data_IF_657531837243
#
_entry.id   IF_657531837243
#
_cell.length_a   1.000
_cell.length_b   1.000
_cell.length_c   1.000
_cell.angle_alpha   90.00
_cell.angle_beta   90.00
_cell.angle_gamma   90.00
#
_symmetry.space_group_name_H-M   'P 1'
#
loop_
_entity.id
_entity.type
_entity.pdbx_description
1 polymer ?
#
# COMPACT_ATOMS: atom_id res chain seq x y z
N UNK A 1 33.82 34.15 -26.86
CA UNK A 1 33.52 33.70 -25.46
C UNK A 1 32.44 33.76 -25.21
N UNK A 2 30.55 33.55 -25.54
CA UNK A 2 29.88 33.44 -25.60
C UNK A 2 29.75 31.37 -25.68
N UNK A 3 30.74 30.58 -26.03
CA UNK A 3 30.45 29.38 -25.75
C UNK A 3 30.33 28.88 -24.82
N UNK A 4 31.46 28.98 -24.04
CA UNK A 4 31.73 28.79 -22.25
C UNK A 4 30.14 28.87 -21.45
N UNK A 5 29.45 30.00 -21.60
CA UNK A 5 28.37 30.63 -20.64
C UNK A 5 27.38 29.48 -20.98
N UNK A 6 26.90 29.02 -21.85
CA UNK A 6 26.22 28.05 -22.36
C UNK A 6 26.16 26.75 -22.68
N UNK A 7 27.91 26.56 -22.87
CA UNK A 7 28.37 25.35 -21.54
C UNK A 7 27.80 25.35 -20.09
N UNK A 8 28.07 26.06 -19.72
CA UNK A 8 28.01 26.39 -18.19
C UNK A 8 26.47 25.67 -17.96
N UNK A 9 26.03 26.84 -18.28
CA UNK A 9 24.17 26.83 -18.23
C UNK A 9 23.48 25.38 -18.57
N UNK A 10 24.41 24.54 -19.61
CA UNK A 10 23.87 23.51 -20.28
C UNK A 10 24.05 22.32 -19.08
N UNK A 11 25.33 22.13 -18.59
CA UNK A 11 25.94 21.24 -17.32
C UNK A 11 24.81 21.60 -16.16
N UNK A 12 24.98 22.82 -15.71
CA UNK A 12 24.08 22.42 -14.68
C UNK A 12 22.30 22.18 -14.64
N UNK A 13 21.57 22.78 -15.83
CA UNK A 13 20.68 22.28 -15.96
C UNK A 13 20.44 20.89 -16.50
N UNK A 14 21.54 19.96 -16.74
CA UNK A 14 21.62 18.69 -17.10
C UNK A 14 21.64 18.13 -15.52
N UNK A 15 22.41 18.47 -14.39
CA UNK A 15 22.85 18.29 -13.09
C UNK A 15 21.31 18.08 -12.54
N UNK A 16 20.84 19.23 -12.77
CA UNK A 16 19.42 19.70 -11.50
C UNK A 16 17.99 18.30 -12.38
N UNK A 17 18.14 18.67 -13.71
CA UNK A 17 16.73 17.26 -14.24
C UNK A 17 17.05 16.28 -13.79
N UNK A 18 18.71 15.51 -13.97
CA UNK A 18 18.86 14.42 -13.44
C UNK A 18 18.32 14.49 -11.76
N UNK A 19 18.73 14.68 -11.25
CA UNK A 19 18.39 15.46 -9.67
C UNK A 19 17.22 15.31 -9.56
N UNK A 20 16.00 15.89 -10.38
CA UNK A 20 14.81 15.89 -9.76
C UNK A 20 14.17 14.78 -10.45
N UNK A 21 14.42 14.13 -11.64
CA UNK A 21 14.30 12.57 -11.89
C UNK A 21 14.73 11.49 -11.22
N UNK A 22 15.67 11.90 -10.37
CA UNK A 22 16.50 10.56 -9.29
C UNK A 22 15.13 11.09 -8.33
N UNK A 23 15.04 11.92 -7.74
CA UNK A 23 13.86 11.82 -6.64
C UNK A 23 12.76 11.69 -6.59
N UNK A 24 11.99 12.01 -8.15
CA UNK A 24 10.90 11.13 -8.95
C UNK A 24 10.83 9.76 -8.79
N UNK A 25 12.01 9.39 -9.40
CA UNK A 25 12.43 8.03 -9.61
C UNK A 25 12.14 6.92 -8.01
N UNK A 26 13.11 7.53 -7.32
CA UNK A 26 12.86 7.01 -5.83
C UNK A 26 11.38 7.24 -4.82
N UNK A 27 10.61 8.08 -5.71
CA UNK A 27 9.33 8.47 -4.65
C UNK A 27 8.50 7.22 -5.26
N UNK A 28 8.56 7.62 -6.96
CA UNK A 28 7.80 6.43 -7.71
C UNK A 28 8.26 4.68 -7.54
N UNK A 29 9.33 4.87 -7.31
CA UNK A 29 10.01 3.60 -6.83
C UNK A 29 9.16 2.74 -5.58
N UNK A 30 9.11 3.75 -4.27
CA UNK A 30 8.31 3.57 -3.06
C UNK A 30 6.94 3.30 -3.52
N UNK A 31 6.04 3.83 -4.47
CA UNK A 31 5.00 3.81 -4.27
C UNK A 31 4.76 2.69 -5.51
N UNK A 32 5.71 1.88 -6.14
CA UNK A 32 6.22 0.75 -6.75
C UNK A 32 6.51 -0.21 -5.77
N UNK A 33 5.72 -0.76 -4.61
CA UNK A 33 5.44 -1.55 -4.12
C UNK A 33 4.92 -2.98 -5.14
N UNK A 34 4.91 -3.99 -4.76
CA UNK A 34 4.69 -5.07 -6.08
C UNK A 34 3.16 -5.40 -6.15
N UNK A 35 2.44 -4.56 -6.44
CA UNK A 35 1.35 -4.41 -7.13
C UNK A 35 1.22 -4.81 -8.58
N UNK A 36 2.48 -4.57 -8.93
CA UNK A 36 2.61 -4.18 -10.64
C UNK A 36 1.87 -5.59 -11.56
N UNK A 37 0.65 -5.21 -11.53
CA UNK A 37 0.04 -6.32 -12.47
C UNK A 37 -1.29 -5.49 -12.67
N UNK A 38 -1.53 -4.28 -12.40
CA UNK A 38 -2.84 -3.25 -12.82
C UNK A 38 -2.18 -2.16 -12.65
N UNK A 39 -2.98 -1.80 -14.01
CA UNK A 39 -2.85 0.00 -14.46
C UNK A 39 -1.86 0.39 -15.18
N UNK A 40 -2.41 -0.45 -16.33
CA UNK A 40 -2.08 1.00 -17.51
C UNK A 40 -3.55 0.95 -18.27
N UNK A 41 -4.35 1.52 -17.69
CA UNK A 41 -5.57 1.89 -18.26
C UNK A 41 -6.56 2.94 -17.57
N UNK A 42 -5.85 4.20 -17.86
CA UNK A 42 -6.98 5.35 -18.05
C UNK A 42 -7.20 6.09 -16.85
N UNK A 43 -7.07 7.19 -17.04
CA UNK A 43 -8.62 8.50 -16.36
C UNK A 43 -9.49 7.94 -16.32
N UNK A 44 -10.24 8.27 -15.38
CA UNK A 44 -11.67 8.19 -14.81
C UNK A 44 -11.32 9.10 -13.62
N UNK A 45 -11.61 10.48 -13.53
CA UNK A 45 -11.62 11.53 -12.49
C UNK A 45 -12.89 11.34 -12.22
N UNK A 46 -14.48 10.50 -12.73
CA UNK A 46 -15.57 10.73 -12.30
C UNK A 46 -15.97 9.49 -11.86
N UNK A 47 -15.68 8.57 -11.47
CA UNK A 47 -16.38 7.35 -10.72
C UNK A 47 -16.53 7.99 -9.47
N UNK A 48 -16.86 8.54 -8.59
CA UNK A 48 -17.18 8.38 -7.36
C UNK A 48 -16.84 7.23 -6.75
N UNK A 49 -16.19 6.64 -6.16
CA UNK A 49 -15.80 5.32 -5.76
C UNK A 49 -16.83 5.33 -4.33
N UNK A 50 -18.41 4.89 -4.36
CA UNK A 50 -18.65 4.83 -3.30
C UNK A 50 -18.00 2.80 -3.22
N UNK A 51 -17.00 2.86 -2.41
CA UNK A 51 -16.46 1.60 -1.96
C UNK A 51 -16.27 2.10 -0.61
N UNK A 52 -16.59 2.07 0.25
CA UNK A 52 -16.69 2.12 2.00
C UNK A 52 -15.93 0.97 1.99
N UNK A 53 -14.50 0.64 1.69
CA UNK A 53 -13.74 -0.67 2.10
C UNK A 53 -13.54 -0.68 3.56
N UNK A 54 -13.67 -1.89 3.68
CA UNK A 54 -14.34 -2.53 5.70
C UNK A 54 -12.83 -2.49 5.89
N UNK A 55 -12.68 -1.18 7.14
CA UNK A 55 -11.63 -1.25 7.49
C UNK A 55 -11.40 -2.55 8.02
N UNK A 56 -10.06 -3.48 7.72
CA UNK A 56 -9.51 -5.06 8.59
C UNK A 56 -9.12 -4.18 9.75
N UNK A 57 -9.39 -4.71 11.00
CA UNK A 57 -9.18 -4.45 12.18
C UNK A 57 -8.03 -5.29 12.66
N UNK A 58 -7.11 -4.89 12.67
CA UNK A 58 -5.52 -5.76 13.96
C UNK A 58 -4.83 -5.41 14.88
N UNK A 59 -4.99 -6.18 15.60
CA UNK A 59 -4.03 -6.08 16.78
C UNK A 59 -2.80 -6.29 16.80
N UNK A 60 -1.89 -5.69 17.21
CA UNK A 60 -0.48 -5.59 17.11
C UNK A 60 0.15 -6.01 17.92
N UNK A 61 -0.35 -6.67 19.23
CA UNK A 61 0.07 -7.44 20.09
C UNK A 61 -0.07 -8.70 19.66
N UNK A 62 -1.17 -9.03 18.83
CA UNK A 62 -1.33 -10.71 18.94
C UNK A 62 -1.21 -10.86 17.39
N UNK A 63 -0.53 -9.88 16.61
CA UNK A 63 -0.24 -10.30 15.33
C UNK A 63 -1.58 -10.60 14.14
N UNK A 64 -2.43 -10.36 14.95
CA UNK A 64 -3.89 -11.05 14.00
C UNK A 64 -4.97 -9.80 13.50
N UNK A 65 -5.43 -10.44 12.32
CA UNK A 65 -6.14 -9.01 11.65
C UNK A 65 -7.54 -9.92 11.34
N UNK A 66 -8.65 -9.18 11.51
CA UNK A 66 -10.32 -9.76 11.38
C UNK A 66 -11.19 -8.89 10.45
N UNK A 67 -10.92 -9.94 9.29
CA UNK A 67 -12.27 -9.30 8.45
C UNK A 67 -13.52 -8.55 9.09
N UNK A 68 -14.48 -8.12 8.75
CA UNK A 68 -16.08 -7.40 8.51
C UNK A 68 -16.42 -9.22 8.36
N UNK A 69 -16.17 -9.74 7.96
CA UNK A 69 -17.06 -10.91 7.77
C UNK A 69 -16.50 -12.26 9.04
N UNK A 70 -15.71 -11.70 9.88
CA UNK A 70 -15.61 -12.78 11.06
C UNK A 70 -16.65 -12.18 12.40
N UNK A 71 -17.02 -13.40 12.80
CA UNK A 71 -17.84 -12.79 13.90
C UNK A 71 -17.41 -12.01 14.95
N UNK A 72 -15.81 -11.91 15.20
CA UNK A 72 -15.18 -11.40 16.64
C UNK A 72 -15.06 -9.65 15.75
N UNK A 73 -14.99 -9.36 14.74
CA UNK A 73 -14.67 -8.36 14.09
C UNK A 73 -15.37 -6.67 15.06
N UNK A 74 -16.09 -6.72 15.57
CA UNK A 74 -16.73 -5.94 16.40
C UNK A 74 -16.29 -6.48 17.64
N UNK A 75 -15.95 -7.18 18.64
CA UNK A 75 -15.83 -7.76 19.64
C UNK A 75 -14.11 -7.38 19.99
N UNK A 76 -13.90 -7.24 18.89
CA UNK A 76 -12.33 -7.12 19.18
C UNK A 76 -11.32 -5.34 18.76
N UNK A 77 -10.93 -4.89 20.15
CA UNK A 77 -10.03 -3.70 19.91
C UNK A 77 -8.72 -3.82 19.26
N UNK A 78 -8.60 -3.49 18.29
CA UNK A 78 -7.62 -3.42 17.05
C UNK A 78 -6.55 -1.70 17.52
N UNK A 79 -5.56 -1.92 17.33
CA UNK A 79 -4.67 -0.75 16.55
C UNK A 79 -4.32 -0.62 15.73
N UNK A 80 -4.21 -0.89 15.20
CA UNK A 80 -3.87 -1.02 13.91
C UNK A 80 -4.90 -1.70 12.59
N UNK A 81 -5.31 -0.65 11.80
CA UNK A 81 -6.33 -0.61 10.77
C UNK A 81 -5.40 -0.31 9.32
N UNK A 82 -5.91 -1.60 8.51
CA UNK A 82 -5.77 -1.91 7.05
C UNK A 82 -6.84 -1.81 5.62
N UNK A 83 -6.94 -1.06 5.06
CA UNK A 83 -7.53 -1.21 3.83
C UNK A 83 -7.67 -2.71 3.02
N UNK A 84 -6.64 -3.60 2.94
CA UNK A 84 -6.84 -4.71 2.20
C UNK A 84 -6.27 -5.80 3.03
N UNK A 85 -6.87 -6.97 3.09
CA UNK A 85 -6.37 -8.20 3.57
C UNK A 85 -4.96 -8.51 3.13
N UNK A 86 -4.73 -8.42 1.91
CA UNK A 86 -3.09 -8.42 1.26
C UNK A 86 -2.20 -7.35 2.53
N UNK A 87 -2.63 -5.93 2.02
CA UNK A 87 -1.50 -5.61 3.20
C UNK A 87 -1.15 -6.00 4.62
N UNK A 88 -2.47 -6.15 4.96
CA UNK A 88 -2.39 -6.95 6.44
C UNK A 88 -1.37 -7.93 6.36
N UNK A 89 -1.04 -8.99 5.69
CA UNK A 89 -0.33 -10.30 5.22
C UNK A 89 0.92 -9.47 4.93
N UNK A 90 0.92 -8.31 4.12
CA UNK A 90 2.21 -8.01 3.75
C UNK A 90 2.94 -7.61 5.03
N UNK A 91 2.25 -7.19 6.11
CA UNK A 91 2.46 -6.38 7.58
C UNK A 91 2.97 -7.35 8.10
N UNK A 92 3.03 -8.54 8.05
CA UNK A 92 3.19 -9.63 8.74
C UNK A 92 1.70 -10.71 9.72
N UNK A 93 0.80 -9.66 9.57
CA UNK A 93 -0.26 -10.00 10.20
C UNK A 93 -1.02 -11.09 9.59
N UNK A 94 -1.53 -12.37 10.44
CA UNK A 94 -2.20 -13.61 9.93
C UNK A 94 -3.61 -13.44 10.14
N UNK A 95 -4.33 -13.89 9.39
CA UNK A 95 -6.28 -13.75 9.22
C UNK A 95 -6.19 -14.72 10.14
N UNK A 96 -7.54 -14.41 11.35
CA UNK A 96 -8.02 -15.23 12.32
C UNK A 96 -9.13 -16.15 11.44
N UNK A 97 -8.54 -17.48 12.06
CA UNK A 97 -9.45 -18.81 11.43
C UNK A 97 -10.08 -19.06 12.91
N UNK A 98 -11.16 -19.43 12.84
CA UNK A 98 -11.76 -20.02 13.63
C UNK A 98 -11.32 -21.55 13.72
N UNK A 99 -11.09 -21.92 15.40
CA UNK A 99 -10.76 -23.20 15.49
C UNK A 99 -11.76 -24.38 15.05
N UNK A 100 -11.58 -25.19 13.99
CA UNK A 100 -12.14 -26.27 13.98
C UNK A 100 -12.60 -26.80 15.12
N UNK A 101 -14.24 -27.00 15.37
CA UNK A 101 -14.48 -27.57 16.33
C UNK A 101 -14.64 -29.50 15.82
N UNK A 102 -13.96 -29.84 17.01
CA UNK A 102 -13.71 -31.40 17.26
C UNK A 102 -14.84 -31.92 17.06
N UNK A 103 -15.48 -32.96 16.35
CA UNK A 103 -16.77 -33.77 16.34
C UNK A 103 -16.70 -34.02 17.62
N UNK A 104 -17.51 -34.45 18.90
CA UNK A 104 -17.72 -34.96 20.09
C UNK A 104 -18.38 -35.98 19.50
N UNK A 105 -17.45 -36.83 19.47
CA UNK A 105 -17.80 -38.47 19.10
C UNK A 105 -16.59 -39.28 19.18
N UNK A 106 -16.11 -39.58 20.12
CA UNK A 106 -15.05 -40.94 20.38
C UNK A 106 -15.03 -41.66 21.92
#
# INVERSE_FOLDING_TARGET
MFGFFFQMFGLCAGAFLTGVLLTWLTMRSRSSSPAAVVDAAGLSIMEEPVDVAPVIKANSRTMMFHTPESPYYKRMKGDAFFHSPEDAQRAGYTMWTPRPRVPAGA
#
